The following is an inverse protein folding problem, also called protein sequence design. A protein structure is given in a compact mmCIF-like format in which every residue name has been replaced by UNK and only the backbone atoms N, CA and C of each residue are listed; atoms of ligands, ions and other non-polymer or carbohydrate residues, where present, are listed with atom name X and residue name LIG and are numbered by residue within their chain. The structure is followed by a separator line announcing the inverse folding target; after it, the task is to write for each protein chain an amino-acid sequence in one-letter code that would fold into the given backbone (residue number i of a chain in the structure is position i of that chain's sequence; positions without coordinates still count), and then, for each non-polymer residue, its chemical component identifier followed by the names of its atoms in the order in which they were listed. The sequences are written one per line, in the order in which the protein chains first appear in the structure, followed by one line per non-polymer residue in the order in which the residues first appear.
data_IF_551765840448
#
_entry.id   IF_551765840448
#
_cell.length_a   1.000
_cell.length_b   1.000
_cell.length_c   1.000
_cell.angle_alpha   90.00
_cell.angle_beta   90.00
_cell.angle_gamma   90.00
#
_symmetry.space_group_name_H-M   'P 1'
#
loop_
_entity.id
_entity.type
_entity.pdbx_description
1 polymer ?
#
# COMPACT_ATOMS: atom_id res chain seq x y z
N UNK A 1 6.47 8.77 17.57
CA UNK A 1 5.91 8.06 16.72
C UNK A 1 6.86 7.20 15.28
N UNK A 2 7.35 6.44 15.47
CA UNK A 2 7.75 5.47 14.51
C UNK A 2 6.93 5.24 13.43
N UNK A 3 6.83 6.38 12.11
CA UNK A 3 6.00 6.42 11.04
C UNK A 3 7.06 5.04 10.46
N UNK A 4 5.89 4.15 10.40
CA UNK A 4 6.27 3.02 9.04
C UNK A 4 6.92 3.48 8.14
N UNK A 5 7.95 2.23 7.46
CA UNK A 5 8.55 2.39 6.13
C UNK A 5 7.93 1.70 5.21
N UNK A 6 6.98 2.74 3.80
CA UNK A 6 6.21 1.77 2.80
C UNK A 6 7.67 0.78 1.87
N UNK A 7 6.54 -0.06 0.96
CA UNK A 7 7.90 -0.58 0.07
C UNK A 7 8.04 0.95 -1.12
N UNK A 8 7.56 1.45 -1.43
CA UNK A 8 7.62 2.74 -2.43
C UNK A 8 8.14 3.66 -1.42
N UNK A 9 8.15 4.12 -0.64
CA UNK A 9 9.47 4.60 -0.10
C UNK A 9 10.69 4.39 0.35
N UNK A 10 10.80 3.36 0.79
CA UNK A 10 11.88 2.21 0.55
C UNK A 10 12.58 2.65 -0.87
N UNK A 11 12.40 2.28 -1.83
CA UNK A 11 12.39 2.50 -3.24
C UNK A 11 13.18 3.65 -3.73
N UNK A 12 11.98 4.91 -3.22
CA UNK A 12 12.11 6.38 -3.36
C UNK A 12 13.44 6.44 -2.52
N UNK A 13 13.99 6.01 -1.41
CA UNK A 13 15.40 6.36 -0.59
C UNK A 13 16.57 5.68 -1.64
N UNK A 14 16.26 4.43 -2.35
CA UNK A 14 17.05 4.16 -3.36
C UNK A 14 17.63 4.80 -3.84
N UNK A 15 16.76 5.40 -4.59
CA UNK A 15 16.73 6.42 -6.13
C UNK A 15 16.92 7.52 -5.80
N UNK A 16 16.58 8.04 -4.38
CA UNK A 16 17.20 9.51 -4.14
C UNK A 16 16.84 9.90 -2.45
N UNK A 17 17.68 9.95 -1.38
CA UNK A 17 17.30 9.85 -0.56
C UNK A 17 17.12 11.03 0.04
N UNK A 18 17.21 12.22 -0.77
CA UNK A 18 16.74 13.49 -0.87
C UNK A 18 15.34 13.42 -0.76
N UNK A 19 14.51 13.22 -1.79
CA UNK A 19 13.48 12.95 -2.25
C UNK A 19 12.82 12.39 -1.24
N UNK A 20 13.15 11.35 -0.53
CA UNK A 20 12.46 10.17 0.56
C UNK A 20 12.75 11.13 1.87
N UNK A 21 13.33 12.21 2.23
CA UNK A 21 13.25 12.93 3.13
C UNK A 21 12.23 13.69 3.02
N UNK A 22 12.58 14.67 1.92
CA UNK A 22 10.95 14.95 1.81
C UNK A 22 9.85 14.28 1.97
N UNK A 23 9.22 13.84 1.51
CA UNK A 23 8.28 12.81 1.24
C UNK A 23 8.03 12.97 3.11
N UNK A 24 8.80 12.18 3.75
CA UNK A 24 8.91 11.92 5.17
C UNK A 24 8.34 13.25 6.18
N UNK A 25 9.05 14.09 5.94
CA UNK A 25 9.15 15.23 6.89
C UNK A 25 8.74 16.73 6.04
N UNK A 26 8.56 16.74 4.95
CA UNK A 26 7.67 18.11 3.80
C UNK A 26 6.71 17.20 3.24
N UNK A 27 5.82 16.98 3.25
CA UNK A 27 4.92 15.86 2.35
C UNK A 27 4.23 16.88 1.13
N UNK A 28 3.93 18.07 1.88
CA UNK A 28 2.89 19.53 1.03
C UNK A 28 3.89 20.02 0.21
N UNK A 29 5.13 19.60 0.17
CA UNK A 29 5.95 19.76 -1.43
C UNK A 29 5.47 18.64 -2.22
N UNK A 30 6.24 17.45 -1.97
CA UNK A 30 6.06 16.69 -2.79
C UNK A 30 4.68 16.32 -3.54
N UNK A 31 3.28 16.99 -2.50
CA UNK A 31 2.05 16.65 -3.34
C UNK A 31 1.79 17.46 -3.95
N UNK A 32 2.44 18.99 -4.27
CA UNK A 32 2.65 19.70 -5.22
C UNK A 32 3.77 19.03 -6.87
N UNK A 33 4.19 18.22 -6.71
CA UNK A 33 4.72 17.60 -8.23
C UNK A 33 3.45 16.36 -8.83
N UNK A 34 3.45 17.23 -10.08
CA UNK A 34 2.38 16.07 -11.10
C UNK A 34 3.17 14.61 -11.01
N UNK A 35 1.85 14.18 -10.83
CA UNK A 35 1.86 12.62 -11.43
C UNK A 35 2.27 12.91 -12.99
N UNK A 36 3.09 11.79 -14.14
CA UNK A 36 3.31 11.92 -15.10
C UNK A 36 2.40 10.61 -15.38
N UNK A 37 1.96 11.06 -16.92
CA UNK A 37 0.81 9.98 -17.54
C UNK A 37 0.84 8.96 -17.30
N UNK A 38 2.56 8.42 -17.83
CA UNK A 38 3.29 7.13 -17.56
C UNK A 38 2.99 6.26 -16.14
N UNK A 39 3.07 7.34 -14.75
CA UNK A 39 2.94 6.91 -13.52
C UNK A 39 1.72 6.49 -13.24
N UNK A 40 0.54 7.30 -13.94
CA UNK A 40 -0.97 7.58 -14.11
C UNK A 40 -1.33 6.02 -14.07
N UNK A 41 -0.97 5.78 -15.57
CA UNK A 41 -1.40 4.69 -16.02
C UNK A 41 -0.79 3.26 -15.54
N UNK A 42 0.49 3.33 -15.02
CA UNK A 42 1.17 2.11 -14.25
C UNK A 42 0.38 1.90 -12.29
N UNK A 43 -0.61 2.82 -12.11
CA UNK A 43 -1.76 3.62 -11.32
C UNK A 43 -2.90 2.17 -11.70
N UNK A 44 -3.36 2.85 -12.56
CA UNK A 44 -5.00 2.59 -12.87
C UNK A 44 -4.76 1.20 -13.55
N UNK A 45 -3.75 1.02 -14.36
CA UNK A 45 -3.96 -0.54 -14.46
C UNK A 45 -3.59 -1.94 -13.58
N UNK A 46 -3.23 -1.51 -12.64
CA UNK A 46 -2.91 -1.73 -10.67
C UNK A 46 -4.39 -2.27 -10.32
N UNK A 47 -5.13 -0.85 -10.56
CA UNK A 47 -6.59 -1.23 -10.25
C UNK A 47 -7.55 -1.79 -10.89
N UNK A 48 -7.41 -2.29 -12.83
CA UNK A 48 -8.07 -2.71 -13.15
C UNK A 48 -7.62 -3.94 -13.09
N UNK A 49 -6.25 -4.30 -12.46
CA UNK A 49 -5.96 -6.23 -12.41
C UNK A 49 -6.69 -6.47 -11.08
N UNK A 50 -6.38 -5.48 -9.86
CA UNK A 50 -7.38 -6.19 -8.95
C UNK A 50 -8.89 -6.30 -8.94
N UNK A 51 -9.43 -5.06 -9.60
CA UNK A 51 -10.62 -5.90 -10.50
C UNK A 51 -10.84 -6.92 -10.45
N UNK A 52 -10.44 -7.30 -11.70
CA UNK A 52 -10.66 -8.73 -12.25
C UNK A 52 -10.21 -9.56 -11.51
N UNK A 53 -9.05 -9.81 -10.42
CA UNK A 53 -8.98 -10.83 -9.15
C UNK A 53 -9.90 -10.40 -8.18
N UNK A 54 -10.94 -9.88 -7.90
CA UNK A 54 -11.91 -9.68 -7.24
C UNK A 54 -13.28 -10.61 -8.24
N UNK A 55 -13.52 -10.77 -9.32
CA UNK A 55 -14.47 -11.25 -10.05
C UNK A 55 -13.72 -12.76 -10.10
N UNK A 56 -12.58 -12.94 -9.79
CA UNK A 56 -11.97 -14.13 -9.82
C UNK A 56 -12.67 -15.20 -8.58
N UNK A 57 -12.55 -13.93 -7.40
CA UNK A 57 -12.25 -14.64 -6.30
C UNK A 57 -13.46 -14.03 -5.40
N UNK A 58 -14.91 -14.14 -5.54
CA UNK A 58 -16.31 -13.32 -5.36
C UNK A 58 -16.23 -13.56 -3.74
N UNK A 59 -15.46 -14.75 -3.01
CA UNK A 59 -15.94 -14.76 -1.81
C UNK A 59 -14.53 -14.00 -0.68
N UNK A 60 -13.86 -13.49 -1.65
CA UNK A 60 -12.63 -12.97 -1.19
C UNK A 60 -13.03 -11.21 -0.55
N UNK A 61 -12.49 -11.33 0.73
CA UNK A 61 -12.45 -10.09 1.50
C UNK A 61 -11.88 -9.18 1.18
N UNK A 62 -12.10 -7.65 1.17
CA UNK A 62 -11.54 -6.57 0.88
C UNK A 62 -11.09 -5.85 2.37
N UNK A 63 -10.13 -5.59 2.43
CA UNK A 63 -9.72 -4.83 3.40
C UNK A 63 -9.41 -3.07 2.58
N UNK A 64 -10.68 -2.22 3.61
CA UNK A 64 -10.73 -0.89 2.59
C UNK A 64 -9.37 -0.11 3.73
N UNK A 65 -9.68 -0.41 5.07
CA UNK A 65 -8.78 0.37 5.97
C UNK A 65 -7.55 0.50 5.32
N UNK A 66 -6.88 1.37 6.19
CA UNK A 66 -5.47 1.57 5.68
C UNK A 66 -4.70 1.63 6.88
N UNK A 67 -3.63 1.60 6.75
CA UNK A 67 -2.44 2.20 7.81
C UNK A 67 -2.76 0.59 9.23
N UNK A 68 -2.24 0.97 10.05
CA UNK A 68 -2.37 0.07 11.55
C UNK A 68 -3.67 -0.81 11.57
N UNK A 69 -4.96 -0.08 11.49
CA UNK A 69 -6.24 -0.25 11.14
C UNK A 69 -5.85 -1.65 10.31
N UNK A 70 -5.55 -1.62 9.03
CA UNK A 70 -5.49 -2.83 8.15
C UNK A 70 -4.67 -4.04 8.08
N UNK A 71 -3.79 -3.49 9.24
CA UNK A 71 -2.89 -4.76 9.81
C UNK A 71 -4.22 -5.47 10.98
N UNK A 72 -4.48 -4.71 11.61
CA UNK A 72 -5.99 -5.55 12.28
C UNK A 72 -6.58 -6.29 11.74
N UNK A 73 -7.27 -5.59 11.05
CA UNK A 73 -8.22 -6.29 9.99
C UNK A 73 -7.73 -7.44 9.48
N UNK A 74 -6.38 -7.27 8.71
CA UNK A 74 -5.98 -8.52 8.40
C UNK A 74 -5.72 -9.61 9.50
N UNK A 75 -4.96 -9.34 10.18
CA UNK A 75 -4.99 -10.52 11.56
C UNK A 75 -6.80 -10.99 11.55
N UNK A 76 -7.46 -10.11 11.87
CA UNK A 76 -9.07 -10.78 12.34
C UNK A 76 -9.38 -11.42 11.18
N UNK A 77 -8.95 -11.04 9.94
CA UNK A 77 -9.34 -12.09 8.44
C UNK A 77 -8.75 -13.49 8.98
N UNK A 78 -7.48 -13.16 8.86
CA UNK A 78 -6.54 -14.79 8.96
C UNK A 78 -7.11 -15.61 10.26
N UNK A 79 -7.07 -15.08 11.36
CA UNK A 79 -7.41 -15.49 12.26
C UNK A 79 -9.25 -16.27 12.76
N UNK A 80 -9.99 -16.02 11.62
CA UNK A 80 -11.17 -16.16 11.07
C UNK A 80 -10.64 -17.38 10.15
N UNK A 81 -9.93 -17.63 9.50
CA UNK A 81 -9.82 -18.59 8.82
C UNK A 81 -9.64 -18.56 7.37
N UNK A 82 -9.75 -16.85 7.22
CA UNK A 82 -10.07 -16.75 5.53
C UNK A 82 -9.15 -16.77 4.80
N UNK A 83 -9.20 -17.22 3.63
CA UNK A 83 -8.11 -17.87 2.82
C UNK A 83 -7.96 -16.79 1.50
N UNK A 84 -8.70 -15.66 1.39
CA UNK A 84 -9.02 -14.85 -0.08
C UNK A 84 -8.94 -13.35 0.87
N UNK A 85 -7.67 -12.53 0.62
CA UNK A 85 -8.02 -11.77 1.46
C UNK A 85 -7.02 -10.46 0.44
N UNK A 86 -7.97 -9.22 -0.15
CA UNK A 86 -7.04 -8.56 -1.25
C UNK A 86 -7.48 -7.13 -0.59
N UNK A 87 -5.94 -6.76 -0.31
CA UNK A 87 -5.45 -5.61 0.28
C UNK A 87 -4.50 -6.07 1.63
N UNK A 88 -4.53 -7.33 1.98
CA UNK A 88 -4.14 -7.81 3.09
C UNK A 88 -2.60 -6.95 3.47
N UNK A 89 -2.41 -6.70 4.57
CA UNK A 89 -1.48 -5.53 5.21
C UNK A 89 -0.67 -6.39 6.46
N UNK A 90 0.55 -5.92 5.96
CA UNK A 90 1.75 -6.45 6.97
C UNK A 90 2.18 -5.22 7.89
N UNK A 91 2.44 -5.54 8.97
CA UNK A 91 4.14 -4.83 9.57
C UNK A 91 4.81 -5.47 10.24
N UNK A 92 6.13 -5.35 10.07
CA UNK A 92 7.33 -6.34 10.98
C UNK A 92 8.29 -5.32 11.03
N UNK A 93 8.66 -4.71 12.11
CA UNK A 93 10.13 -4.34 12.48
C UNK A 93 10.43 -2.37 11.83
N UNK A 94 9.26 -1.98 11.95
CA UNK A 94 8.94 -0.60 11.44
C UNK A 94 8.78 -0.74 9.91
N UNK A 95 8.95 -1.84 9.50
CA UNK A 95 8.23 -2.05 7.70
C UNK A 95 6.97 -2.26 7.64
N UNK A 96 6.55 -1.88 6.52
CA UNK A 96 4.81 -1.71 6.23
C UNK A 96 4.67 -1.79 4.84
N UNK A 97 4.06 -2.79 4.67
CA UNK A 97 3.23 -3.54 3.30
C UNK A 97 1.84 -3.98 3.02
N UNK A 98 1.55 -3.66 1.66
CA UNK A 98 0.25 -3.80 1.72
C UNK A 98 0.21 -4.37 0.21
N UNK A 99 -0.38 -5.81 0.10
CA UNK A 99 -0.25 -6.65 -0.79
C UNK A 99 -1.33 -6.14 -1.62
N UNK A 100 -1.65 -5.96 -3.10
CA UNK A 100 -2.45 -5.83 -3.65
C UNK A 100 -2.76 -6.71 -4.98
#
# INVERSE_FOLDING_TARGET
MHSHTSKTQFLHYLQCSAYFWLEKHKPEVVARLPISDFQQQIIEQGIEVEQWARKLFPKGKLIETRDLQAVEDTKALLDAGETQIFQATFAAEGLYAMIR
#
